data_IF_195858085377
#
_entry.id   IF_195858085377
#
_cell.length_a   1.000
_cell.length_b   1.000
_cell.length_c   1.000
_cell.angle_alpha   90.00
_cell.angle_beta   90.00
_cell.angle_gamma   90.00
#
_symmetry.space_group_name_H-M   'P 1'
#
loop_
_entity.id
_entity.type
_entity.pdbx_description
1 polymer ?
#
# COMPACT_ATOMS: atom_id res chain seq x y z
N UNK A 1 5.05 -14.38 29.59
CA UNK A 1 5.04 -13.28 28.96
C UNK A 1 4.47 -12.47 29.07
N UNK A 2 4.73 -11.63 29.60
CA UNK A 2 3.50 -10.12 29.72
C UNK A 2 3.52 -9.28 28.69
N UNK A 3 2.40 -9.69 27.91
CA UNK A 3 1.42 -8.55 26.85
C UNK A 3 1.57 -7.24 27.04
N UNK A 4 3.28 -6.78 26.33
CA UNK A 4 2.99 -5.39 26.15
C UNK A 4 1.35 -4.84 26.26
N UNK A 5 0.72 -4.42 26.83
CA UNK A 5 -0.37 -3.27 26.86
C UNK A 5 0.32 -1.85 25.77
N UNK A 6 -0.43 -2.41 24.61
CA UNK A 6 -0.68 -0.94 23.77
C UNK A 6 -0.86 0.20 24.47
N UNK A 7 -0.24 1.15 24.84
CA UNK A 7 -0.52 2.00 25.71
C UNK A 7 -0.86 3.00 24.37
N UNK A 8 -2.17 3.15 25.20
CA UNK A 8 -3.22 4.15 24.42
C UNK A 8 -2.77 5.77 24.27
N UNK A 9 -1.79 6.05 23.82
CA UNK A 9 -1.01 7.16 23.81
C UNK A 9 -0.90 7.91 22.65
N UNK A 10 -1.51 9.27 22.73
CA UNK A 10 -1.49 9.92 21.25
C UNK A 10 0.07 9.81 20.79
N UNK A 11 0.36 9.62 19.29
CA UNK A 11 1.70 9.56 18.75
C UNK A 11 2.03 10.92 19.00
N UNK A 12 3.26 11.14 18.70
CA UNK A 12 4.11 12.29 18.81
C UNK A 12 4.14 12.54 17.24
N UNK A 13 4.02 13.64 16.70
CA UNK A 13 4.33 14.44 15.11
C UNK A 13 6.01 14.10 14.88
N UNK A 14 6.20 12.62 14.15
CA UNK A 14 7.87 12.68 13.72
C UNK A 14 8.43 14.06 13.39
N UNK A 15 7.45 14.99 12.24
CA UNK A 15 8.08 15.66 11.60
C UNK A 15 8.41 17.52 13.06
N UNK A 16 7.39 17.92 13.69
CA UNK A 16 7.76 18.91 14.51
C UNK A 16 7.72 18.31 15.77
N UNK A 17 7.59 17.24 16.26
CA UNK A 17 7.82 17.06 17.63
C UNK A 17 6.87 16.91 18.58
N UNK A 18 5.93 18.25 17.63
CA UNK A 18 4.54 18.29 18.48
C UNK A 18 3.75 17.17 19.07
N UNK A 19 2.70 17.20 20.02
CA UNK A 19 1.86 16.12 20.38
C UNK A 19 0.65 15.90 19.87
N UNK A 20 -0.02 15.56 19.40
CA UNK A 20 -0.88 15.41 18.57
C UNK A 20 -2.52 15.08 19.28
N UNK A 21 -3.79 15.21 18.52
CA UNK A 21 -5.39 15.62 18.64
C UNK A 21 -6.08 14.65 18.13
N UNK A 22 -6.46 14.02 19.10
CA UNK A 22 -7.42 13.07 17.80
C UNK A 22 -9.06 13.51 17.95
N UNK A 23 -9.12 13.42 16.53
CA UNK A 23 -10.38 14.35 16.15
C UNK A 23 -11.24 14.01 15.02
N UNK A 24 -12.21 14.20 14.56
CA UNK A 24 -12.95 13.72 13.47
C UNK A 24 -12.09 14.15 12.21
N UNK A 25 -12.07 13.51 10.89
CA UNK A 25 -11.55 13.56 9.85
C UNK A 25 -12.62 14.41 8.92
N UNK A 26 -13.64 15.45 9.29
CA UNK A 26 -14.27 16.25 8.76
C UNK A 26 -13.02 17.68 8.77
N UNK A 27 -13.24 17.76 7.54
CA UNK A 27 -12.52 19.20 7.00
C UNK A 27 -11.10 18.83 6.66
N UNK A 28 -11.20 17.34 6.90
CA UNK A 28 -9.56 16.73 6.13
C UNK A 28 -9.69 16.07 4.83
N UNK A 29 -10.98 15.01 5.27
CA UNK A 29 -11.01 14.09 4.10
C UNK A 29 -12.38 15.26 3.35
N UNK A 30 -12.20 15.40 2.19
CA UNK A 30 -13.41 15.31 1.21
C UNK A 30 -15.02 14.73 1.53
N UNK A 31 -15.18 13.83 2.30
CA UNK A 31 -16.30 13.01 2.69
C UNK A 31 -15.51 12.49 3.63
N UNK A 32 -16.37 12.14 4.83
CA UNK A 32 -16.26 11.27 6.00
C UNK A 32 -17.72 10.68 6.62
N UNK A 33 -18.24 9.73 5.62
CA UNK A 33 -18.86 9.31 5.22
C UNK A 33 -18.95 8.19 6.81
N UNK A 34 -17.76 7.54 6.95
CA UNK A 34 -17.82 6.29 7.79
C UNK A 34 -17.30 7.24 9.35
N UNK A 35 -17.51 8.25 9.40
CA UNK A 35 -17.16 8.87 10.34
C UNK A 35 -15.62 8.57 11.41
N UNK A 36 -14.38 8.74 10.54
CA UNK A 36 -13.26 8.44 10.54
C UNK A 36 -12.74 9.29 11.30
N UNK A 37 -12.02 8.77 12.53
CA UNK A 37 -11.22 9.77 13.58
C UNK A 37 -9.65 9.56 13.16
N UNK A 38 -8.76 10.89 13.39
CA UNK A 38 -7.57 10.94 13.07
C UNK A 38 -6.97 11.40 14.34
N UNK A 39 -5.74 11.26 14.45
CA UNK A 39 -4.39 11.46 15.21
C UNK A 39 -4.02 12.94 14.10
N UNK A 40 -3.99 13.93 14.78
CA UNK A 40 -3.96 15.31 13.46
C UNK A 40 -3.03 16.01 14.60
N UNK A 41 -1.52 16.40 13.92
CA UNK A 41 -0.80 17.12 15.05
C UNK A 41 -1.22 18.49 14.78
N UNK A 42 -0.66 19.44 16.20
CA UNK A 42 -1.23 19.92 16.68
C UNK A 42 -1.17 21.44 16.31
N UNK A 43 -0.21 21.65 15.46
CA UNK A 43 0.34 22.69 14.58
C UNK A 43 -0.75 22.47 13.33
N UNK A 44 -1.06 21.62 13.05
CA UNK A 44 -2.34 21.14 11.66
C UNK A 44 -3.10 22.81 11.28
N UNK A 45 -2.88 23.53 10.16
CA UNK A 45 -2.67 23.05 8.98
C UNK A 45 -0.78 23.23 8.43
N UNK A 46 -0.10 23.95 9.39
CA UNK A 46 1.49 24.34 9.45
C UNK A 46 1.95 23.06 9.25
N UNK A 47 1.78 21.86 9.69
CA UNK A 47 2.16 20.62 9.98
C UNK A 47 1.35 19.87 9.63
N UNK A 48 1.33 18.95 8.30
CA UNK A 48 -0.30 18.35 7.92
C UNK A 48 -0.38 16.81 7.92
N UNK A 49 0.62 16.40 9.28
CA UNK A 49 0.93 15.17 9.73
C UNK A 49 -0.33 14.81 10.46
N UNK A 50 -1.01 13.62 9.91
CA UNK A 50 -1.94 12.87 10.73
C UNK A 50 -1.36 11.26 10.52
N UNK A 51 -2.64 10.53 11.60
CA UNK A 51 -2.64 8.63 11.37
C UNK A 51 -4.27 8.33 11.47
N UNK A 52 -4.53 7.86 10.53
CA UNK A 52 -5.81 7.47 11.18
C UNK A 52 -6.02 6.60 12.33
N UNK A 53 -7.15 5.88 12.90
CA UNK A 53 -7.23 4.95 13.71
C UNK A 53 -8.00 4.17 13.45
N UNK A 54 -8.00 2.70 14.18
CA UNK A 54 -9.31 1.57 13.80
C UNK A 54 -10.42 2.22 14.47
N UNK A 55 -11.21 1.54 13.87
CA UNK A 55 -12.77 2.00 13.38
C UNK A 55 -13.46 2.08 15.25
N UNK A 56 -13.82 2.22 15.72
CA UNK A 56 -14.32 2.09 17.63
C UNK A 56 -13.41 2.77 18.88
N UNK A 57 -12.12 2.78 17.85
CA UNK A 57 -10.76 2.57 18.81
C UNK A 57 -10.12 4.24 19.24
N UNK A 58 -9.12 4.18 19.88
CA UNK A 58 -7.98 5.14 19.58
C UNK A 58 -6.70 4.92 19.64
N UNK A 59 -6.95 3.45 18.93
CA UNK A 59 -5.38 2.96 18.18
C UNK A 59 -5.03 3.57 16.83
N UNK A 60 -3.94 3.56 16.70
CA UNK A 60 -3.65 4.34 15.43
C UNK A 60 -3.38 2.81 14.28
N UNK A 61 -3.64 2.92 13.14
CA UNK A 61 -3.40 1.95 12.22
C UNK A 61 -2.20 2.29 11.47
N UNK A 62 -1.23 2.94 12.02
CA UNK A 62 0.11 2.98 11.71
C UNK A 62 0.84 3.95 12.14
N UNK A 63 1.96 4.69 11.94
CA UNK A 63 2.62 6.12 11.72
C UNK A 63 2.25 6.88 11.32
N UNK A 64 1.76 8.52 11.87
CA UNK A 64 1.91 9.49 11.62
C UNK A 64 2.60 9.97 10.40
N UNK A 65 2.13 10.14 9.21
CA UNK A 65 2.64 11.00 7.95
C UNK A 65 1.82 12.11 7.79
N UNK A 66 2.93 13.16 7.04
CA UNK A 66 2.80 14.18 5.76
C UNK A 66 2.25 13.96 4.41
N UNK A 67 1.58 14.81 3.75
CA UNK A 67 0.74 14.65 2.57
C UNK A 67 1.97 13.77 1.99
N UNK A 68 3.15 14.28 1.58
CA UNK A 68 3.96 12.79 0.13
C UNK A 68 3.90 11.74 0.47
N UNK A 69 4.54 11.23 1.98
CA UNK A 69 4.22 9.99 2.99
C UNK A 69 3.34 9.40 2.71
N UNK A 70 2.29 9.64 2.95
CA UNK A 70 0.77 9.42 2.56
C UNK A 70 0.94 9.16 1.20
N UNK A 71 1.33 10.35 0.03
CA UNK A 71 1.04 10.12 -1.22
C UNK A 71 2.24 8.57 -1.64
N UNK A 72 2.93 8.20 -0.73
CA UNK A 72 3.80 7.53 -1.11
C UNK A 72 3.07 6.32 -0.87
N UNK A 73 2.73 6.16 0.33
CA UNK A 73 2.35 4.75 1.23
C UNK A 73 1.02 3.99 0.17
N UNK A 74 -0.01 5.54 -0.27
CA UNK A 74 -0.38 5.01 -1.29
C UNK A 74 -0.26 4.39 -2.30
N UNK A 75 1.13 4.49 -2.88
CA UNK A 75 1.50 4.38 -4.49
C UNK A 75 2.06 2.85 -3.77
N UNK A 76 2.82 2.86 -3.17
CA UNK A 76 3.64 1.08 -2.40
C UNK A 76 1.85 0.17 -2.15
N UNK A 77 1.02 0.96 -1.69
CA UNK A 77 -0.19 -0.27 -1.59
C UNK A 77 -0.80 -0.59 -3.37
N UNK A 78 -1.23 0.57 -3.97
CA UNK A 78 -1.51 -0.28 -5.29
C UNK A 78 -0.64 -1.03 -6.12
N UNK A 79 0.67 -0.48 -5.85
CA UNK A 79 1.70 -1.44 -6.67
C UNK A 79 2.43 -2.80 -5.78
N UNK A 80 1.48 -3.07 -4.79
CA UNK A 80 1.76 -4.24 -3.82
C UNK A 80 0.84 -5.11 -4.34
N UNK A 81 -0.70 -4.27 -4.53
CA UNK A 81 -1.81 -4.77 -4.57
C UNK A 81 -2.00 -5.65 -5.78
N UNK A 82 -1.36 -5.49 -6.65
CA UNK A 82 -1.08 -5.39 -8.02
C UNK A 82 -0.38 -6.65 -8.41
N UNK A 83 -0.02 -7.50 -7.50
CA UNK A 83 1.18 -8.92 -7.25
C UNK A 83 -0.01 -9.75 -7.31
N UNK A 84 -0.86 -9.77 -6.32
CA UNK A 84 -1.97 -10.85 -6.38
C UNK A 84 -3.42 -10.31 -6.85
N UNK A 85 -3.47 -9.34 -6.82
CA UNK A 85 -4.82 -9.03 -8.12
C UNK A 85 -4.60 -9.68 -9.62
N UNK A 86 -3.55 -9.84 -9.85
CA UNK A 86 -3.15 -9.57 -11.49
C UNK A 86 -2.94 -11.69 -11.37
N UNK A 87 -2.55 -11.98 -10.27
CA UNK A 87 -2.46 -13.66 -9.42
C UNK A 87 -1.08 -13.96 -9.64
N UNK A 88 -0.18 -12.99 -9.93
CA UNK A 88 1.01 -13.69 -9.89
C UNK A 88 1.47 -14.03 -9.07
N UNK A 89 0.95 -14.05 -7.52
CA UNK A 89 1.43 -15.03 -6.26
C UNK A 89 0.08 -14.96 -5.36
N UNK A 90 0.03 -15.79 -4.53
CA UNK A 90 -0.66 -15.48 -3.90
C UNK A 90 -0.74 -14.17 -2.53
N UNK A 91 -1.63 -13.69 -2.00
CA UNK A 91 -1.67 -13.05 -0.78
C UNK A 91 -0.69 -13.43 0.05
N UNK A 92 -0.65 -14.26 0.64
CA UNK A 92 0.27 -15.08 1.28
C UNK A 92 1.51 -14.88 1.16
N UNK A 93 1.70 -15.26 -0.15
CA UNK A 93 3.49 -15.54 -0.49
C UNK A 93 3.64 -13.38 -1.12
N UNK A 94 3.11 -12.83 -1.42
CA UNK A 94 3.27 -11.50 -1.50
C UNK A 94 3.12 -10.89 -0.50
N UNK A 95 3.13 -11.63 1.41
CA UNK A 95 3.32 -10.96 2.18
C UNK A 95 4.79 -11.27 2.72
N UNK A 96 4.97 -12.48 2.29
CA UNK A 96 6.44 -13.36 2.56
C UNK A 96 7.48 -12.48 1.54
N UNK A 97 6.94 -11.97 0.82
CA UNK A 97 7.86 -11.47 -0.85
C UNK A 97 8.23 -10.13 0.10
N UNK A 98 7.23 -9.23 0.66
CA UNK A 98 7.13 -8.12 1.14
C UNK A 98 8.07 -7.98 2.36
N UNK A 99 8.52 -9.34 3.01
CA UNK A 99 9.24 -9.30 4.66
C UNK A 99 10.51 -9.52 3.85
N UNK A 100 10.82 -10.26 3.02
CA UNK A 100 12.11 -10.26 2.30
C UNK A 100 12.48 -9.14 1.33
N UNK A 101 12.24 -8.30 0.72
CA UNK A 101 12.51 -7.18 0.25
C UNK A 101 12.88 -5.71 1.48
N UNK A 102 12.00 -5.67 2.75
CA UNK A 102 12.59 -4.96 4.04
C UNK A 102 13.52 -5.87 4.61
N UNK A 103 13.30 -6.57 5.10
CA UNK A 103 14.13 -7.08 6.02
C UNK A 103 13.69 -7.02 6.94
N UNK A 104 12.23 -7.14 7.40
CA UNK A 104 11.58 -6.45 8.42
C UNK A 104 10.60 -7.83 8.68
N UNK A 105 10.49 -8.21 9.85
CA UNK A 105 9.86 -9.27 10.86
C UNK A 105 8.52 -9.38 10.56
N UNK A 106 7.99 -10.34 10.17
CA UNK A 106 6.53 -10.30 9.56
C UNK A 106 5.46 -9.41 10.20
N UNK A 107 5.14 -9.42 11.37
CA UNK A 107 4.58 -8.31 12.00
C UNK A 107 4.62 -7.25 12.12
N UNK A 108 5.70 -6.47 11.36
CA UNK A 108 6.19 -5.06 11.17
C UNK A 108 6.37 -5.14 9.49
N UNK A 109 6.09 -5.83 8.92
CA UNK A 109 5.84 -5.33 7.28
C UNK A 109 4.88 -4.72 7.03
N UNK A 110 4.27 -3.76 7.03
CA UNK A 110 2.93 -3.24 6.66
C UNK A 110 3.08 -1.83 6.42
N UNK A 111 2.90 -1.66 5.16
CA UNK A 111 3.34 -0.52 4.65
C UNK A 111 2.60 1.18 5.59
N UNK A 112 1.96 0.83 6.42
CA UNK A 112 1.28 1.73 7.22
C UNK A 112 2.54 2.40 8.35
N UNK A 113 3.52 1.45 8.23
CA UNK A 113 4.91 1.67 9.13
C UNK A 113 6.01 2.49 8.52
N UNK A 114 5.98 2.10 7.05
CA UNK A 114 7.02 2.48 6.34
C UNK A 114 7.53 4.12 6.32
N UNK A 115 8.44 4.02 6.26
CA UNK A 115 8.84 5.49 5.78
C UNK A 115 9.02 5.69 4.38
N UNK A 116 9.54 6.89 3.53
CA UNK A 116 9.63 7.18 2.21
C UNK A 116 10.30 6.07 1.53
N UNK A 117 11.88 6.20 2.05
CA UNK A 117 12.64 4.84 1.94
C UNK A 117 12.49 3.74 1.33
N UNK A 118 11.37 2.94 2.54
CA UNK A 118 11.21 2.17 1.97
C UNK A 118 9.54 1.71 1.37
N UNK A 119 8.50 2.44 1.24
CA UNK A 119 7.47 3.19 0.48
C UNK A 119 8.04 3.15 -1.07
N UNK A 120 9.63 3.53 -1.51
CA UNK A 120 9.79 4.20 -2.89
C UNK A 120 10.72 2.19 -2.95
N UNK A 121 11.25 1.37 -2.17
CA UNK A 121 11.94 0.36 -2.45
C UNK A 121 10.37 -0.43 -2.70
N UNK A 122 9.42 -0.69 -2.27
CA UNK A 122 8.45 -1.56 -2.51
C UNK A 122 7.59 -1.07 -3.90
N UNK A 123 7.75 0.10 -4.15
CA UNK A 123 7.19 0.29 -5.37
C UNK A 123 8.12 0.05 -6.41
N UNK A 124 9.46 -0.08 -6.37
CA UNK A 124 10.16 -0.33 -7.58
C UNK A 124 10.35 -1.69 -7.40
N UNK A 125 10.25 -2.27 -6.33
CA UNK A 125 10.67 -3.64 -6.51
C UNK A 125 9.00 -4.61 -7.55
N UNK A 126 8.37 -3.96 -6.88
CA UNK A 126 6.44 -4.28 -6.90
C UNK A 126 6.76 -4.25 -8.66
N UNK A 127 7.01 -2.72 -9.03
CA UNK A 127 7.26 -2.42 -10.65
C UNK A 127 7.95 -3.64 -11.54
N UNK A 128 8.82 -3.99 -10.73
CA UNK A 128 10.12 -5.31 -11.53
C UNK A 128 9.30 -6.37 -12.38
N UNK A 129 8.77 -7.20 -10.94
CA UNK A 129 7.91 -8.33 -10.74
C UNK A 129 6.92 -7.91 -11.63
N UNK A 130 6.39 -6.74 -11.92
CA UNK A 130 4.66 -6.47 -13.06
C UNK A 130 5.14 -6.51 -13.96
N UNK A 131 6.67 -5.79 -14.65
CA UNK A 131 7.28 -5.38 -15.95
C UNK A 131 7.67 -6.57 -16.27
N UNK A 132 8.32 -7.69 -15.61
CA UNK A 132 8.50 -9.04 -16.19
C UNK A 132 7.61 -9.79 -16.69
N UNK A 133 6.39 -9.91 -15.74
CA UNK A 133 5.73 -10.61 -16.33
C UNK A 133 4.79 -9.94 -17.70
N UNK A 134 4.62 -8.54 -17.92
CA UNK A 134 3.94 -8.07 -19.07
C UNK A 134 5.04 -8.55 -20.29
N UNK A 135 6.31 -8.65 -20.11
CA UNK A 135 7.46 -8.96 -20.95
C UNK A 135 7.14 -10.46 -21.62
N UNK A 136 6.80 -11.30 -20.43
CA UNK A 136 6.58 -12.39 -20.31
C UNK A 136 5.25 -12.43 -21.63
N UNK A 137 4.29 -12.21 -21.01
CA UNK A 137 2.96 -12.01 -21.72
C UNK A 137 3.08 -11.74 -23.34
N UNK A 138 4.04 -10.46 -23.73
CA UNK A 138 4.36 -9.81 -24.89
C UNK A 138 4.99 -11.20 -25.29
N UNK A 139 5.75 -11.93 -25.49
CA UNK A 139 6.61 -12.67 -26.25
C UNK A 139 5.29 -14.12 -26.40
N UNK A 140 4.30 -14.21 -25.43
CA UNK A 140 3.84 -16.14 -25.70
C UNK A 140 2.76 -15.50 -26.45
N UNK A 141 2.14 -13.93 -26.55
CA UNK A 141 1.05 -13.46 -26.99
C UNK A 141 1.04 -13.78 -29.06
N UNK A 142 2.33 -13.26 -29.44
CA UNK A 142 2.60 -13.60 -30.99
C UNK A 142 2.46 -15.43 -31.74
N UNK A 143 2.85 -16.05 -30.75
CA UNK A 143 2.64 -17.99 -30.68
C UNK A 143 1.45 -18.50 -31.01
N UNK A 144 0.09 -17.74 -30.34
CA UNK A 144 -1.21 -18.23 -30.36
C UNK A 144 -2.01 -17.28 -31.77
N UNK A 145 -1.43 -16.53 -32.45
CA UNK A 145 -1.95 -15.94 -33.37
C UNK A 145 -1.70 -16.41 -34.80
N UNK A 146 -0.53 -17.53 -34.92
CA UNK A 146 -0.08 -18.41 -35.95
C UNK A 146 -0.90 -19.84 -36.17
N UNK A 147 -1.66 -19.69 -34.84
CA UNK A 147 -2.31 -21.18 -35.45
C UNK A 147 -3.64 -20.79 -35.79
N UNK A 148 -4.27 -19.98 -35.98
CA UNK A 148 -5.74 -19.52 -36.83
C UNK A 148 -6.00 -18.87 -38.27
N UNK A 149 -4.86 -18.99 -38.82
CA UNK A 149 -5.34 -18.90 -40.63
C UNK A 149 -4.59 -19.86 -41.26
N UNK A 150 -5.51 -21.18 -41.22
CA UNK A 150 -5.80 -21.73 -42.30
C UNK A 150 -7.05 -22.27 -42.56
N UNK A 151 -7.85 -22.31 -42.72
CA UNK A 151 -9.51 -22.98 -43.65
C UNK A 151 -9.91 -21.71 -44.19
N UNK A 152 -9.92 -21.44 -45.20
CA UNK A 152 -10.54 -21.44 -46.08
C UNK A 152 -10.20 -21.38 -47.48
N UNK A 153 -10.38 -22.80 -48.16
CA UNK A 153 -10.57 -22.69 -49.49
C UNK A 153 -11.37 -24.26 -49.19
N UNK A 154 -12.73 -24.58 -49.41
CA UNK A 154 -13.08 -25.38 -50.29
C UNK A 154 -14.08 -24.75 -51.27
N UNK A 155 -13.68 -24.58 -52.52
CA UNK A 155 -14.55 -24.22 -53.22
C UNK A 155 -15.07 -25.43 -54.22
N UNK A 156 -16.34 -25.52 -53.96
CA UNK A 156 -17.46 -26.76 -54.77
C UNK A 156 -17.07 -26.40 -56.34
N UNK A 157 -16.74 -27.26 -57.15
CA UNK A 157 -17.21 -28.19 -58.72
C UNK A 157 -18.47 -28.91 -58.59
#
# INVERSE_FOLDING_TARGET
MKKKRAQNTAPRCPYCGSHSVLRSADGIYRCNDKNTMLYVCSRYPACDSYVRVHPGTKIPVGTMANQELRALRNEAHRNFDQLHKKGLMSKEDAYHWLVSILAAPLGQAHIVYLGEYYCRQVIEESQKVLNLQQNINRRIAPEMNSFGAKCSNCSHS
#
